data_IF_007219577150
#
_entry.id   IF_007219577150
#
_cell.length_a   1.000
_cell.length_b   1.000
_cell.length_c   1.000
_cell.angle_alpha   90.00
_cell.angle_beta   90.00
_cell.angle_gamma   90.00
#
_symmetry.space_group_name_H-M   'P 1'
#
loop_
_entity.id
_entity.type
_entity.pdbx_description
1 polymer ?
#
# COMPACT_ATOMS: atom_id res chain seq x y z
N UNK A 1 -2.12 -5.22 13.87
CA UNK A 1 -3.42 -6.27 12.75
C UNK A 1 -2.54 -7.15 11.14
N UNK A 2 -3.15 -8.49 11.39
CA UNK A 2 -2.27 -9.51 10.79
C UNK A 2 -2.79 -9.27 9.17
N UNK A 3 -2.16 -9.87 7.93
CA UNK A 3 -2.93 -9.50 6.82
C UNK A 3 -4.08 -10.12 6.57
N UNK A 4 -4.64 -11.18 7.41
CA UNK A 4 -5.54 -11.70 7.48
C UNK A 4 -6.84 -11.14 8.01
N UNK A 5 -7.18 -10.37 9.18
CA UNK A 5 -8.08 -9.36 9.64
C UNK A 5 -7.96 -8.20 8.67
N UNK A 6 -6.80 -7.86 7.50
CA UNK A 6 -6.96 -6.97 6.92
C UNK A 6 -7.99 -7.18 6.09
N UNK A 7 -7.63 -8.22 5.06
CA UNK A 7 -8.76 -9.31 4.55
C UNK A 7 -9.95 -9.39 4.74
N UNK A 8 -10.53 -9.63 6.14
CA UNK A 8 -11.55 -9.98 6.68
C UNK A 8 -12.47 -8.89 6.34
N UNK A 9 -11.82 -7.37 6.82
CA UNK A 9 -12.34 -5.93 6.85
C UNK A 9 -12.90 -5.46 5.25
N UNK A 10 -11.93 -5.90 4.24
CA UNK A 10 -12.16 -5.66 2.99
C UNK A 10 -12.53 -6.50 2.69
N UNK A 11 -13.43 -7.79 2.98
CA UNK A 11 -14.88 -8.69 2.34
C UNK A 11 -15.71 -7.93 3.09
N UNK A 12 -16.01 -7.21 4.50
CA UNK A 12 -16.83 -6.74 4.75
C UNK A 12 -17.40 -5.96 3.89
N UNK A 13 -16.15 -4.71 3.77
CA UNK A 13 -16.67 -3.78 2.39
C UNK A 13 -17.23 -4.02 1.11
N UNK A 14 -17.04 -5.29 0.85
CA UNK A 14 -17.34 -5.34 -0.52
C UNK A 14 -18.28 -5.94 -0.32
N UNK A 15 -18.64 -7.11 0.39
CA UNK A 15 -20.49 -7.67 0.60
C UNK A 15 -21.25 -6.26 0.70
N UNK A 16 -21.05 -5.47 1.65
CA UNK A 16 -21.83 -3.89 1.85
C UNK A 16 -22.25 -2.92 0.47
N UNK A 17 -21.21 -3.12 -0.17
CA UNK A 17 -21.09 -2.62 -1.23
C UNK A 17 -22.34 -3.45 -2.63
N UNK A 18 -23.11 -3.13 -3.62
CA UNK A 18 -23.71 -3.32 -4.33
C UNK A 18 -22.78 -3.34 -5.62
N UNK A 19 -22.59 -4.54 -5.99
CA UNK A 19 -21.87 -5.52 -7.10
C UNK A 19 -20.17 -4.90 -6.32
N UNK A 20 -20.10 -4.82 -5.09
CA UNK A 20 -18.74 -4.72 -4.76
C UNK A 20 -17.62 -5.79 -5.46
N UNK A 21 -18.01 -7.22 -5.45
CA UNK A 21 -17.48 -8.07 -5.69
C UNK A 21 -17.50 -8.01 -7.79
N UNK A 22 -18.66 -7.70 -8.06
CA UNK A 22 -18.46 -7.63 -9.81
C UNK A 22 -18.06 -6.50 -10.36
N UNK A 23 -18.12 -5.17 -9.87
CA UNK A 23 -17.52 -4.16 -10.38
C UNK A 23 -15.95 -4.12 -11.13
N UNK A 24 -16.24 -3.21 -11.95
CA UNK A 24 -14.81 -3.27 -12.64
C UNK A 24 -13.87 -2.91 -12.27
N UNK A 25 -12.85 -3.50 -12.08
CA UNK A 25 -10.99 -3.06 -11.43
C UNK A 25 -10.82 -1.98 -11.25
N UNK A 26 -11.21 -1.09 -12.89
CA UNK A 26 -10.54 0.24 -12.80
C UNK A 26 -11.33 1.04 -11.87
N UNK A 27 -12.12 0.71 -11.52
CA UNK A 27 -13.15 1.63 -10.41
C UNK A 27 -12.31 1.37 -8.97
N UNK A 28 -11.63 0.32 -8.64
CA UNK A 28 -10.61 -0.03 -7.59
C UNK A 28 -9.64 0.27 -7.73
N UNK A 29 -8.60 0.55 -9.04
CA UNK A 29 -7.99 1.33 -9.35
C UNK A 29 -7.81 3.01 -9.22
N UNK A 30 -9.14 3.56 -9.60
CA UNK A 30 -9.36 4.99 -9.24
C UNK A 30 -9.49 5.17 -8.35
N UNK A 31 -10.11 4.27 -7.45
CA UNK A 31 -10.60 4.59 -5.69
C UNK A 31 -8.84 4.54 -5.39
N UNK A 32 -7.79 3.93 -5.58
CA UNK A 32 -6.30 3.84 -4.75
C UNK A 32 -6.19 5.05 -5.26
N UNK A 33 -6.28 5.23 -6.50
CA UNK A 33 -5.26 6.94 -7.11
C UNK A 33 -5.96 8.02 -6.02
N UNK A 34 -7.55 8.30 -6.20
CA UNK A 34 -8.37 8.85 -4.77
C UNK A 34 -7.55 9.10 -3.33
N UNK A 35 -7.06 7.72 -2.97
CA UNK A 35 -6.56 7.84 -1.70
C UNK A 35 -5.07 8.00 -1.58
N UNK A 36 -4.44 7.95 -2.62
CA UNK A 36 -3.18 8.45 -2.92
C UNK A 36 -2.96 9.83 -2.85
N UNK A 37 -4.08 9.98 -3.06
CA UNK A 37 -4.37 11.75 -3.42
C UNK A 37 -4.38 12.89 -2.05
N UNK A 38 -5.43 11.78 -1.11
CA UNK A 38 -5.76 11.59 -0.04
C UNK A 38 -4.40 12.06 1.30
N UNK A 39 -3.61 11.02 1.08
CA UNK A 39 -2.12 10.96 1.37
C UNK A 39 -1.25 12.23 0.93
N UNK A 40 -1.38 12.48 -0.14
CA UNK A 40 -0.66 14.04 -0.85
C UNK A 40 -1.41 15.41 -0.11
N UNK A 41 -2.43 15.34 -0.03
CA UNK A 41 -3.75 16.54 0.72
C UNK A 41 -3.04 15.88 2.52
N UNK A 42 -2.98 15.33 3.09
CA UNK A 42 -2.73 15.10 4.36
C UNK A 42 -1.28 15.69 4.57
N UNK A 43 -0.60 15.23 3.92
CA UNK A 43 0.79 15.79 3.78
C UNK A 43 1.12 17.26 3.67
N UNK A 44 0.40 17.65 2.75
CA UNK A 44 0.53 19.07 2.30
C UNK A 44 -0.11 20.18 3.04
N UNK A 45 -0.78 19.49 4.38
CA UNK A 45 -1.62 20.29 4.95
C UNK A 45 -0.36 21.45 6.02
N UNK A 46 -0.82 22.84 6.13
CA UNK A 46 0.45 22.85 7.01
C UNK A 46 0.23 23.17 8.31
N UNK A 47 -0.89 22.29 9.14
CA UNK A 47 -0.61 21.29 10.35
C UNK A 47 -1.79 20.39 10.24
N UNK A 48 -0.75 19.05 10.22
CA UNK A 48 -1.22 17.51 10.07
C UNK A 48 -1.01 16.71 11.39
N UNK A 49 -1.57 15.97 12.03
CA UNK A 49 -0.96 15.23 12.83
C UNK A 49 -1.16 14.26 12.02
N UNK A 50 -0.26 13.01 13.11
CA UNK A 50 0.28 11.91 12.74
C UNK A 50 -1.21 10.91 12.98
N UNK A 51 -2.44 11.60 13.29
CA UNK A 51 -3.67 10.33 13.48
C UNK A 51 -4.54 10.83 11.88
N UNK A 52 -4.33 11.92 11.39
CA UNK A 52 -4.45 12.24 10.18
C UNK A 52 -4.16 11.76 9.12
N UNK A 53 -3.11 11.59 9.09
CA UNK A 53 -1.98 10.66 8.18
C UNK A 53 -1.93 9.46 8.27
N UNK A 54 -2.21 8.65 9.38
CA UNK A 54 -2.24 7.19 9.67
C UNK A 54 -3.58 7.03 8.89
N UNK A 55 -4.89 7.50 9.31
CA UNK A 55 -6.00 7.14 8.34
C UNK A 55 -5.46 7.24 7.04
N UNK A 56 -5.13 8.31 6.12
CA UNK A 56 -5.10 8.40 4.48
C UNK A 56 -4.21 7.19 4.56
N UNK A 57 -3.19 7.20 5.10
CA UNK A 57 -2.38 5.61 4.58
C UNK A 57 -2.96 4.52 5.15
N UNK A 58 -4.33 4.35 6.16
CA UNK A 58 -5.05 2.89 5.53
C UNK A 58 -5.69 2.81 4.76
N UNK A 59 -6.72 3.36 4.41
CA UNK A 59 -7.31 4.19 3.40
C UNK A 59 -6.80 3.52 2.21
N UNK A 60 -5.03 3.56 1.73
CA UNK A 60 -4.78 3.34 0.96
C UNK A 60 -4.56 1.04 0.78
N UNK A 61 -4.05 1.16 1.87
CA UNK A 61 -4.09 -0.55 2.29
C UNK A 61 -5.26 -1.12 2.60
N UNK A 62 -6.39 -0.67 2.58
CA UNK A 62 -7.93 -1.06 2.51
C UNK A 62 -8.01 -1.78 0.92
N UNK A 63 -7.65 -0.44 -0.06
CA UNK A 63 -7.67 -0.42 -1.05
C UNK A 63 -7.09 -1.48 -2.13
N UNK A 64 -5.56 -1.28 -1.33
CA UNK A 64 -4.98 -2.56 -2.10
C UNK A 64 -5.30 -4.24 -1.52
N UNK A 65 -5.87 -4.14 -0.40
CA UNK A 65 -6.38 -5.27 0.43
C UNK A 65 -7.82 -5.63 -0.56
N UNK A 66 -8.64 -5.06 -1.18
CA UNK A 66 -9.74 -5.35 -1.95
C UNK A 66 -9.30 -5.29 -3.33
N UNK A 67 -8.58 -4.90 -3.82
CA UNK A 67 -7.68 -5.53 -4.85
C UNK A 67 -7.24 -7.03 -5.33
N UNK A 68 -6.74 -7.09 -3.98
CA UNK A 68 -5.98 -8.42 -4.12
C UNK A 68 -6.92 -9.74 -3.82
N UNK A 69 -7.89 -9.27 -2.74
CA UNK A 69 -9.21 -10.20 -2.86
C UNK A 69 -9.36 -10.33 -4.12
N UNK A 70 -10.37 -9.60 -5.09
CA UNK A 70 -10.95 -9.44 -6.29
C UNK A 70 -9.74 -10.26 -7.32
N UNK A 71 -8.80 -10.22 -7.24
CA UNK A 71 -7.80 -10.88 -8.03
C UNK A 71 -6.78 -12.20 -7.88
N UNK A 72 -7.62 -12.76 -6.57
CA UNK A 72 -7.44 -14.11 -6.23
C UNK A 72 -5.68 -14.02 -6.01
N UNK A 73 -5.40 -12.83 -5.03
CA UNK A 73 -3.76 -12.52 -4.48
C UNK A 73 -3.50 -13.08 -3.46
N UNK A 74 -2.80 -13.91 -3.24
CA UNK A 74 -2.09 -14.12 -1.93
C UNK A 74 -1.13 -12.84 -1.48
N UNK A 75 -1.76 -11.75 -0.91
CA UNK A 75 -1.27 -10.32 -0.35
C UNK A 75 -0.22 -11.06 0.96
N UNK A 76 -0.10 -11.42 1.76
CA UNK A 76 0.52 -12.09 2.69
C UNK A 76 2.21 -12.43 2.34
N UNK A 77 1.77 -13.57 0.93
CA UNK A 77 3.24 -14.34 -0.08
C UNK A 77 3.73 -13.07 -0.70
N UNK A 78 2.96 -11.78 -1.08
CA UNK A 78 3.30 -11.49 -1.86
C UNK A 78 4.25 -10.40 -1.21
N UNK A 79 3.91 -10.01 -0.21
CA UNK A 79 4.54 -8.66 0.74
C UNK A 79 6.04 -10.19 1.62
N UNK A 80 6.07 -10.99 1.69
CA UNK A 80 7.20 -12.02 1.94
C UNK A 80 7.83 -11.87 1.00
N UNK A 81 7.60 -11.84 -0.37
CA UNK A 81 8.40 -12.27 -1.50
C UNK A 81 8.97 -10.77 -1.99
N UNK A 82 8.68 -9.97 -1.30
CA UNK A 82 9.38 -8.59 -1.78
C UNK A 82 10.12 -8.43 -1.10
N UNK A 83 9.53 -8.23 0.48
CA UNK A 83 10.38 -8.34 1.73
C UNK A 83 11.99 -8.84 1.42
N UNK A 84 12.08 -10.69 0.80
CA UNK A 84 13.30 -10.95 0.76
C UNK A 84 14.31 -10.31 -0.39
N UNK A 85 13.43 -10.30 -1.34
CA UNK A 85 13.62 -9.29 -2.68
C UNK A 85 14.46 -8.35 -2.26
N UNK A 86 13.90 -7.41 -1.15
CA UNK A 86 14.44 -6.26 -0.68
C UNK A 86 15.99 -6.15 -0.13
N UNK A 87 15.74 -7.29 0.57
CA UNK A 87 16.57 -7.65 1.62
C UNK A 87 18.02 -7.85 0.61
N UNK A 88 17.87 -9.22 0.32
CA UNK A 88 18.78 -9.32 -1.11
C UNK A 88 19.69 -8.52 -1.92
N UNK A 89 18.47 -7.44 -2.33
CA UNK A 89 19.08 -6.13 -2.82
C UNK A 89 19.97 -5.37 -2.39
N UNK A 90 19.63 -5.18 -0.47
CA UNK A 90 20.72 -5.03 0.32
C UNK A 90 21.51 -5.20 0.35
N UNK A 91 22.31 -6.63 0.62
CA UNK A 91 22.95 -7.73 0.82
C UNK A 91 24.06 -7.45 0.03
N UNK A 92 23.64 -7.11 -1.39
CA UNK A 92 24.61 -7.13 -2.33
C UNK A 92 24.88 -5.87 -2.83
N UNK A 93 23.99 -5.02 -1.92
CA UNK A 93 24.92 -3.36 -2.06
C UNK A 93 26.06 -3.42 -0.67
N UNK A 94 25.91 -4.05 -0.09
CA UNK A 94 26.57 -3.99 0.84
C UNK A 94 28.10 -5.25 0.64
N UNK A 95 27.86 -6.25 0.08
CA UNK A 95 28.67 -7.21 -0.66
C UNK A 95 29.56 -6.69 -1.67
N UNK A 96 28.92 -5.55 -2.65
CA UNK A 96 29.10 -5.18 -3.63
C UNK A 96 29.87 -3.93 -3.82
N UNK A 97 30.25 -3.58 -2.14
CA UNK A 97 31.42 -2.19 -1.90
C UNK A 97 30.89 -0.84 -2.36
N UNK A 98 29.93 -0.93 -3.03
CA UNK A 98 28.68 0.23 -3.98
C UNK A 98 28.81 1.37 -2.30
N UNK A 99 29.24 2.01 -1.71
CA UNK A 99 28.73 3.02 -0.84
C UNK A 99 27.64 4.31 -1.58
N UNK A 100 26.41 3.63 -1.80
CA UNK A 100 25.63 4.85 -2.12
C UNK A 100 25.64 5.91 -0.78
N UNK A 101 26.18 7.06 -0.93
CA UNK A 101 26.21 8.14 0.17
C UNK A 101 25.18 8.28 0.32
N UNK A 102 24.50 8.12 1.75
CA UNK A 102 23.50 8.60 2.33
C UNK A 102 23.11 9.83 2.30
N UNK A 103 23.97 11.22 1.62
CA UNK A 103 23.74 12.17 1.83
C UNK A 103 23.32 12.91 0.21
N UNK A 104 23.30 12.47 -0.68
CA UNK A 104 23.03 12.21 -1.93
C UNK A 104 21.63 12.15 -2.01
N UNK A 105 21.07 13.42 -1.70
CA UNK A 105 19.83 13.66 -2.02
C UNK A 105 19.76 13.63 -3.72
N UNK A 106 18.42 12.83 -3.94
CA UNK A 106 17.79 12.57 -5.34
C UNK A 106 17.15 13.98 -5.53
N UNK A 107 18.02 14.94 -6.51
CA UNK A 107 16.89 16.02 -6.66
C UNK A 107 16.26 15.72 -7.58
N UNK A 108 14.73 15.71 -7.53
CA UNK A 108 13.48 16.46 -8.11
C UNK A 108 13.82 17.09 -9.62
#
# INVERSE_FOLDING_TARGET
MEVKELLEQATEVLDLIKNGWDRNIYFDVSKLAEECGEVAAALNKSKFTDADLADELADVISVCAVIALKRDIDLEKAIISKQVKRVDKLLKRFHDGKRTDPTKRISL
#
